data_IF_720198521275
#
_entry.id   IF_720198521275
#
_cell.length_a   1.000
_cell.length_b   1.000
_cell.length_c   1.000
_cell.angle_alpha   90.00
_cell.angle_beta   90.00
_cell.angle_gamma   90.00
#
_symmetry.space_group_name_H-M   'P 1'
#
loop_
_entity.id
_entity.type
_entity.pdbx_description
1 polymer ?
#
# COMPACT_ATOMS: atom_id res chain seq x y z
N UNK A 1 -3.89 20.05 65.74
CA UNK A 1 -2.86 18.78 65.32
C UNK A 1 -3.68 17.56 64.45
N UNK A 2 -5.25 17.17 64.92
CA UNK A 2 -5.55 16.61 63.86
C UNK A 2 -6.44 17.21 62.96
N UNK A 3 -6.87 18.66 63.13
CA UNK A 3 -7.21 19.51 61.93
C UNK A 3 -6.39 19.53 60.82
N UNK A 4 -4.74 20.05 61.31
CA UNK A 4 -3.65 20.16 60.26
C UNK A 4 -3.20 19.04 59.54
N UNK A 5 -3.54 17.96 60.50
CA UNK A 5 -3.17 16.59 59.49
C UNK A 5 -4.17 15.95 58.50
N UNK A 6 -5.50 16.37 58.76
CA UNK A 6 -6.59 16.49 57.99
C UNK A 6 -6.35 17.12 56.22
N UNK A 7 -5.86 18.57 56.55
CA UNK A 7 -5.40 19.67 55.66
C UNK A 7 -4.48 19.14 54.89
N UNK A 8 -3.16 18.39 55.24
CA UNK A 8 -2.54 18.08 54.72
C UNK A 8 -2.55 16.85 54.08
N UNK A 9 -3.30 16.03 54.57
CA UNK A 9 -3.67 14.35 53.79
C UNK A 9 -4.66 15.13 52.59
N UNK A 10 -5.58 16.06 52.65
CA UNK A 10 -5.99 16.87 51.41
C UNK A 10 -5.11 17.24 50.36
N UNK A 11 -4.11 17.97 51.18
CA UNK A 11 -3.08 18.77 49.90
C UNK A 11 -2.44 17.31 49.04
N UNK A 12 -2.25 16.23 49.73
CA UNK A 12 -1.15 15.71 49.49
C UNK A 12 -2.63 14.80 47.82
N UNK A 13 -3.71 14.25 48.63
CA UNK A 13 -4.34 14.04 47.32
C UNK A 13 -4.32 15.04 46.42
N UNK A 14 -4.84 16.38 46.53
CA UNK A 14 -4.87 17.06 45.34
C UNK A 14 -3.83 17.15 44.36
N UNK A 15 -2.25 17.06 45.31
CA UNK A 15 -0.90 17.10 44.74
C UNK A 15 -1.25 15.76 43.78
N UNK A 16 -1.47 14.85 43.96
CA UNK A 16 -1.49 13.54 43.46
C UNK A 16 -2.40 13.23 42.31
N UNK A 17 -3.65 13.82 42.63
CA UNK A 17 -4.45 14.08 41.46
C UNK A 17 -4.02 14.98 40.11
N UNK A 18 -3.58 16.02 40.79
CA UNK A 18 -3.06 16.75 39.54
C UNK A 18 -1.88 16.55 38.89
N UNK A 19 -0.46 15.86 39.90
CA UNK A 19 0.12 15.00 39.33
C UNK A 19 -0.58 14.24 38.01
N UNK A 20 -1.53 13.28 38.18
CA UNK A 20 -1.55 12.09 37.75
C UNK A 20 -2.68 12.78 36.20
N UNK A 21 -3.14 13.82 35.95
CA UNK A 21 -3.53 14.85 35.20
C UNK A 21 -2.41 15.42 34.04
N UNK A 22 -1.38 16.18 35.00
CA UNK A 22 -0.84 16.43 33.82
C UNK A 22 0.47 15.09 33.19
N UNK A 23 0.49 13.56 34.16
CA UNK A 23 1.03 13.06 33.18
C UNK A 23 -0.14 12.08 32.08
N UNK A 24 -1.35 12.49 32.19
CA UNK A 24 -2.08 12.12 31.07
C UNK A 24 -2.28 13.34 30.02
N UNK A 25 -2.34 14.26 30.00
CA UNK A 25 -1.88 15.50 29.39
C UNK A 25 -1.04 14.94 28.56
N UNK A 26 0.61 15.40 29.29
CA UNK A 26 1.54 14.91 28.58
C UNK A 26 1.39 13.99 27.47
N UNK A 27 0.57 12.60 28.00
CA UNK A 27 0.72 11.77 26.90
C UNK A 27 -0.40 11.86 25.68
N UNK A 28 -1.29 12.42 26.25
CA UNK A 28 -2.02 13.17 24.97
C UNK A 28 -1.53 13.76 24.23
N UNK A 29 -0.72 14.67 24.53
CA UNK A 29 -0.39 15.76 23.46
C UNK A 29 1.05 14.89 22.73
N UNK A 30 1.45 14.12 23.20
CA UNK A 30 2.69 13.15 22.45
C UNK A 30 2.10 12.66 21.47
N UNK A 31 0.84 11.96 21.81
CA UNK A 31 -0.02 11.00 21.05
C UNK A 31 -0.47 12.26 19.74
N UNK A 32 -0.86 12.84 20.11
CA UNK A 32 -1.56 14.01 19.19
C UNK A 32 -0.40 14.94 18.61
N UNK A 33 0.67 15.10 18.86
CA UNK A 33 2.19 15.18 17.94
C UNK A 33 2.73 14.51 16.66
N UNK A 34 2.53 13.16 17.53
CA UNK A 34 2.65 11.93 16.59
C UNK A 34 1.87 11.84 15.59
N UNK A 35 0.60 11.95 15.80
CA UNK A 35 -0.46 11.70 15.07
C UNK A 35 -0.52 12.90 13.98
N UNK A 36 -0.35 14.21 14.16
CA UNK A 36 0.31 15.82 13.15
C UNK A 36 1.32 15.22 12.68
N UNK A 37 2.36 14.53 13.06
CA UNK A 37 3.71 14.06 11.88
C UNK A 37 3.00 13.46 11.08
N UNK A 38 2.37 12.56 11.87
CA UNK A 38 1.92 11.01 10.37
C UNK A 38 1.28 11.88 9.45
N UNK A 39 0.15 12.99 9.75
CA UNK A 39 -0.60 13.74 9.16
C UNK A 39 0.12 14.65 8.16
N UNK A 40 1.28 15.02 8.46
CA UNK A 40 2.21 15.65 7.43
C UNK A 40 2.43 15.22 6.51
N UNK A 41 3.36 14.12 6.56
CA UNK A 41 3.64 13.02 5.63
C UNK A 41 3.15 12.52 4.25
N UNK A 42 1.43 12.44 4.54
CA UNK A 42 1.11 12.28 3.08
C UNK A 42 1.43 13.30 2.26
N UNK A 43 1.33 12.80 1.22
CA UNK A 43 1.33 13.98 0.04
C UNK A 43 0.39 14.04 -0.33
N UNK A 44 -0.41 15.30 -0.62
CA UNK A 44 -1.44 16.38 -1.34
C UNK A 44 -2.01 15.61 -2.09
N UNK A 45 -1.10 15.25 -2.95
CA UNK A 45 -1.19 14.53 -4.45
C UNK A 45 -0.18 12.88 -4.37
N UNK A 46 -0.49 11.94 -4.40
CA UNK A 46 0.10 10.99 -4.64
C UNK A 46 -0.30 10.10 -5.94
N UNK A 47 1.16 9.74 -6.43
CA UNK A 47 0.82 8.79 -8.06
C UNK A 47 0.99 7.78 -7.67
N UNK A 48 -0.30 6.90 -8.67
CA UNK A 48 0.01 5.62 -8.43
C UNK A 48 1.07 4.94 -10.25
N UNK A 49 1.95 4.81 -9.98
CA UNK A 49 2.65 4.21 -11.37
C UNK A 49 2.51 2.73 -11.03
N UNK A 50 1.66 2.78 -12.42
CA UNK A 50 0.97 0.88 -13.03
C UNK A 50 2.00 1.09 -14.27
N UNK A 51 3.07 -0.60 -13.93
CA UNK A 51 3.64 -0.90 -14.66
C UNK A 51 2.95 -2.68 -15.45
N UNK A 52 2.87 -2.21 -16.35
CA UNK A 52 2.25 -3.63 -17.47
C UNK A 52 3.11 -4.73 -18.48
N UNK A 53 3.04 -5.52 -18.25
CA UNK A 53 4.06 -6.60 -18.61
C UNK A 53 3.26 -7.38 -19.00
N UNK A 54 2.97 -7.94 -20.42
CA UNK A 54 2.34 -9.43 -20.91
C UNK A 54 3.40 -9.44 -22.80
N UNK A 55 4.68 -10.04 -21.98
CA UNK A 55 5.34 -10.87 -22.98
C UNK A 55 4.49 -11.51 -24.40
N UNK A 56 5.44 -11.55 -25.40
CA UNK A 56 4.80 -12.52 -26.29
C UNK A 56 4.75 -14.19 -26.25
N UNK A 57 4.12 -15.27 -26.38
CA UNK A 57 4.45 -16.34 -26.15
C UNK A 57 3.80 -16.57 -24.63
N UNK A 58 3.56 -15.52 -23.80
CA UNK A 58 2.55 -16.03 -22.64
C UNK A 58 1.20 -15.92 -22.75
N UNK A 59 0.38 -16.67 -22.23
CA UNK A 59 -1.25 -16.25 -22.27
C UNK A 59 -1.28 -14.83 -22.27
N UNK A 60 -1.98 -14.21 -22.86
CA UNK A 60 -2.53 -12.73 -22.83
C UNK A 60 -3.65 -12.53 -22.01
N UNK A 61 -3.14 -10.96 -20.81
CA UNK A 61 -3.34 -11.03 -19.93
C UNK A 61 -4.30 -9.53 -20.16
N UNK A 62 -5.71 -9.19 -19.72
CA UNK A 62 -6.18 -8.36 -19.62
C UNK A 62 -5.57 -6.93 -19.22
N UNK A 63 -4.40 -6.17 -18.69
CA UNK A 63 -3.97 -5.51 -18.68
C UNK A 63 -4.32 -4.08 -18.51
N UNK A 64 -5.30 -3.68 -19.55
CA UNK A 64 -5.97 -2.65 -20.35
C UNK A 64 -7.48 -2.51 -19.45
N UNK A 65 -8.20 -3.28 -19.46
CA UNK A 65 -8.91 -3.38 -18.67
C UNK A 65 -9.01 -3.56 -16.95
N UNK A 66 -8.03 -3.88 -16.46
CA UNK A 66 -7.50 -3.97 -15.14
C UNK A 66 -7.07 -2.04 -14.97
N UNK A 67 -6.33 -1.94 -15.85
CA UNK A 67 -5.88 0.13 -15.86
C UNK A 67 -7.26 0.74 -15.70
N UNK A 68 -8.41 0.73 -16.95
CA UNK A 68 -9.06 1.14 -16.99
C UNK A 68 -9.94 0.62 -15.81
N UNK A 69 -10.78 -0.12 -15.40
CA UNK A 69 -11.21 -0.50 -14.21
C UNK A 69 -10.53 0.55 -13.08
N UNK A 70 -9.24 0.31 -12.19
CA UNK A 70 -8.52 1.19 -11.43
C UNK A 70 -8.85 2.50 -11.63
N UNK A 71 -8.73 2.93 -12.46
CA UNK A 71 -9.18 4.57 -13.48
C UNK A 71 -10.47 5.07 -13.29
N UNK A 72 -11.47 3.79 -13.39
CA UNK A 72 -12.74 4.37 -13.20
C UNK A 72 -13.02 4.84 -11.98
N UNK A 73 -12.73 3.39 -10.56
CA UNK A 73 -12.91 3.37 -9.55
C UNK A 73 -12.54 4.95 -8.88
N UNK A 74 -11.33 5.00 -9.16
CA UNK A 74 -10.37 6.20 -8.45
C UNK A 74 -11.27 7.62 -9.01
N UNK A 75 -11.90 7.91 -10.16
CA UNK A 75 -12.63 8.91 -10.68
C UNK A 75 -14.16 9.09 -9.99
N UNK A 76 -14.66 8.01 -9.71
CA UNK A 76 -16.07 8.05 -8.36
C UNK A 76 -15.53 8.08 -7.18
N UNK A 77 -14.37 8.33 -6.72
CA UNK A 77 -13.89 8.50 -5.56
C UNK A 77 -13.83 10.01 -4.46
N UNK A 78 -14.10 10.22 -3.45
CA UNK A 78 -13.66 11.42 -3.25
C UNK A 78 -12.18 11.86 -3.26
N UNK A 79 -12.01 11.60 -3.02
CA UNK A 79 -10.02 12.41 -3.06
C UNK A 79 -9.64 11.51 -4.46
N UNK A 80 -10.41 11.53 -5.50
CA UNK A 80 -9.72 11.89 -7.08
C UNK A 80 -8.77 12.85 -7.65
N UNK A 81 -9.03 13.84 -6.71
CA UNK A 81 -8.16 14.95 -7.76
C UNK A 81 -6.64 15.04 -6.63
N UNK A 82 -7.02 13.97 -5.57
CA UNK A 82 -5.43 13.76 -5.05
C UNK A 82 -4.87 12.38 -5.46
N UNK A 83 -5.06 12.26 -6.43
CA UNK A 83 -4.53 10.67 -6.81
C UNK A 83 -4.19 10.83 -8.80
N UNK A 84 -2.95 11.21 -8.80
CA UNK A 84 -2.71 10.45 -10.40
C UNK A 84 -2.71 9.27 -10.57
N UNK A 85 -2.43 9.05 -12.03
CA UNK A 85 -2.36 7.23 -12.23
C UNK A 85 -1.41 7.65 -13.53
N UNK A 86 -0.38 6.89 -13.28
CA UNK A 86 0.48 7.21 -14.45
C UNK A 86 0.50 5.53 -15.11
N UNK A 87 0.83 5.15 -16.09
CA UNK A 87 1.05 3.80 -16.99
C UNK A 87 2.16 3.59 -17.71
N UNK A 88 2.95 2.92 -17.74
CA UNK A 88 4.21 2.22 -18.79
C UNK A 88 3.43 0.97 -19.30
N UNK A 89 3.46 0.89 -20.62
CA UNK A 89 3.15 -0.51 -20.98
C UNK A 89 4.66 -1.30 -21.86
N UNK A 90 4.51 -2.41 -21.57
CA UNK A 90 4.72 -3.36 -22.46
C UNK A 90 6.56 -2.86 -21.73
N UNK A 91 6.63 -3.37 -20.28
CA UNK A 91 7.50 -2.62 -19.28
C UNK A 91 8.67 -3.54 -19.63
N UNK A 92 9.64 -2.63 -19.69
CA UNK A 92 11.29 -3.71 -19.42
C UNK A 92 11.91 -3.23 -18.33
N UNK A 93 12.52 -3.96 -18.15
CA UNK A 93 13.63 -3.93 -16.77
C UNK A 93 14.37 -2.49 -16.42
N UNK A 94 14.71 -1.92 -17.93
CA UNK A 94 15.36 -0.51 -17.84
C UNK A 94 14.86 0.25 -18.01
N UNK A 95 12.94 0.04 -17.56
CA UNK A 95 11.71 1.32 -17.48
C UNK A 95 11.82 1.48 -16.65
N UNK A 96 12.04 0.53 -15.58
CA UNK A 96 11.64 0.52 -13.95
C UNK A 96 12.08 2.35 -13.45
N UNK A 97 13.00 1.92 -13.11
CA UNK A 97 14.23 3.20 -12.56
C UNK A 97 14.00 4.37 -12.95
N UNK A 98 13.57 4.36 -14.47
CA UNK A 98 13.93 5.47 -14.86
C UNK A 98 12.16 6.06 -14.75
N UNK A 99 11.12 5.49 -14.99
CA UNK A 99 9.33 6.01 -14.40
C UNK A 99 9.52 6.04 -13.33
N UNK A 100 10.20 5.16 -12.30
CA UNK A 100 10.19 5.57 -10.66
C UNK A 100 10.65 7.21 -10.13
N UNK A 101 11.83 7.39 -10.86
CA UNK A 101 12.72 8.97 -11.17
C UNK A 101 11.62 10.24 -11.88
N UNK A 102 10.94 9.66 -13.03
CA UNK A 102 10.03 10.53 -13.58
C UNK A 102 8.67 11.16 -12.78
N UNK A 103 8.12 9.64 -12.12
CA UNK A 103 7.07 9.69 -11.58
C UNK A 103 6.62 10.15 -10.20
N UNK A 104 7.94 9.63 -9.79
CA UNK A 104 8.02 9.93 -7.78
C UNK A 104 6.84 9.20 -7.34
N UNK A 105 6.66 8.01 -7.28
CA UNK A 105 5.78 7.32 -6.96
C UNK A 105 5.69 6.96 -5.79
N UNK A 106 4.14 7.24 -4.88
CA UNK A 106 3.24 6.93 -3.53
C UNK A 106 3.07 5.39 -3.78
N UNK A 107 2.83 4.78 -5.19
CA UNK A 107 2.28 3.07 -5.29
C UNK A 107 2.88 2.73 -6.11
N UNK A 108 3.40 1.94 -6.04
CA UNK A 108 4.20 1.16 -7.38
C UNK A 108 3.12 -0.09 -7.81
N UNK A 109 2.36 -0.21 -8.66
CA UNK A 109 1.78 -1.30 -9.12
C UNK A 109 2.04 -2.33 -10.61
N UNK A 110 2.66 -3.65 -10.08
CA UNK A 110 3.05 -4.40 -11.34
C UNK A 110 2.34 -5.17 -11.78
N UNK A 111 1.11 -5.24 -12.81
CA UNK A 111 0.41 -6.21 -13.51
C UNK A 111 0.88 -7.10 -14.53
N UNK A 112 1.27 -8.46 -14.46
CA UNK A 112 1.23 -9.37 -15.43
C UNK A 112 1.54 -10.50 -15.01
N UNK A 113 3.01 -10.85 -15.31
CA UNK A 113 3.00 -13.20 -15.16
C UNK A 113 3.89 -12.85 -14.00
N UNK A 114 3.92 -14.02 -12.90
CA UNK A 114 4.86 -14.76 -12.33
C UNK A 114 4.86 -15.57 -12.48
N UNK A 115 6.02 -15.86 -12.05
CA UNK A 115 6.84 -17.79 -12.02
C UNK A 115 6.47 -18.10 -10.21
N UNK A 116 6.19 -19.60 -10.67
CA UNK A 116 6.75 -20.09 -9.36
C UNK A 116 7.58 -20.28 -8.48
N UNK A 117 8.59 -19.57 -9.24
CA UNK A 117 9.93 -19.17 -8.28
C UNK A 117 9.80 -18.33 -8.13
N UNK A 118 9.15 -17.40 -7.83
CA UNK A 118 8.80 -15.98 -7.33
C UNK A 118 9.67 -14.94 -8.40
N UNK A 119 9.57 -15.62 -9.65
CA UNK A 119 9.94 -14.15 -10.55
C UNK A 119 9.06 -13.47 -11.11
N UNK A 120 9.27 -12.15 -11.53
CA UNK A 120 8.32 -11.35 -12.09
C UNK A 120 8.68 -12.02 -13.80
N UNK A 121 7.59 -11.20 -15.06
CA UNK A 121 7.96 -11.57 -16.34
C UNK A 121 7.36 -9.84 -16.62
N UNK A 122 9.08 -9.69 -17.06
CA UNK A 122 9.10 -8.23 -17.93
C UNK A 122 9.30 -8.52 -18.99
N UNK A 123 9.34 -7.53 -20.37
CA UNK A 123 9.75 -7.72 -21.32
C UNK A 123 11.20 -7.31 -22.12
N UNK A 124 12.03 -8.21 -23.24
CA UNK A 124 13.11 -8.47 -23.70
C UNK A 124 12.94 -6.72 -24.76
N UNK A 125 14.05 -6.36 -25.01
CA UNK A 125 13.54 -5.47 -26.39
C UNK A 125 12.92 -6.24 -27.52
N UNK A 126 13.18 -6.94 -27.86
CA UNK A 126 12.47 -7.88 -28.98
C UNK A 126 10.86 -8.48 -28.93
N UNK A 127 10.27 -8.46 -27.49
CA UNK A 127 8.77 -8.27 -27.08
C UNK A 127 8.88 -9.51 -25.96
N UNK A 128 10.14 -10.48 -26.12
CA UNK A 128 10.12 -11.99 -25.43
C UNK A 128 10.01 -11.81 -23.92
N UNK A 129 9.64 -12.95 -23.42
CA UNK A 129 9.92 -12.88 -21.96
C UNK A 129 11.53 -12.39 -21.40
N UNK A 130 10.98 -11.60 -20.31
CA UNK A 130 12.39 -11.76 -18.98
C UNK A 130 11.79 -12.05 -17.74
N UNK A 131 12.42 -13.22 -17.26
CA UNK A 131 12.47 -13.21 -15.74
C UNK A 131 13.46 -12.01 -15.05
N UNK A 132 12.89 -11.50 -13.89
CA UNK A 132 13.32 -10.50 -13.02
C UNK A 132 13.49 -10.90 -11.30
N UNK A 133 14.27 -11.18 -10.62
CA UNK A 133 14.16 -11.97 -9.69
C UNK A 133 13.63 -10.83 -8.64
N UNK A 134 13.21 -11.17 -7.63
CA UNK A 134 12.82 -10.88 -6.36
C UNK A 134 13.41 -9.63 -5.57
N UNK A 135 15.08 -10.21 -5.46
CA UNK A 135 16.46 -9.14 -4.79
C UNK A 135 16.16 -8.14 -6.43
N UNK A 136 16.25 -8.18 -7.47
CA UNK A 136 16.06 -7.25 -8.18
C UNK A 136 15.24 -6.07 -8.06
N UNK A 137 13.70 -6.39 -7.77
CA UNK A 137 12.78 -6.23 -8.04
C UNK A 137 12.86 -5.33 -6.27
N UNK A 138 13.30 -5.80 -5.21
CA UNK A 138 13.60 -4.94 -4.13
C UNK A 138 14.63 -4.11 -4.03
N UNK A 139 15.52 -4.51 -4.69
CA UNK A 139 16.82 -3.56 -4.74
C UNK A 139 16.29 -1.94 -5.48
N UNK A 140 16.02 -2.20 -6.44
CA UNK A 140 15.02 -1.40 -7.24
C UNK A 140 13.76 -0.68 -6.70
N UNK A 141 12.98 -1.08 -5.79
CA UNK A 141 12.19 -0.44 -4.76
C UNK A 141 13.08 0.37 -3.68
N UNK A 142 13.97 -0.07 -3.35
CA UNK A 142 14.60 0.32 -2.14
C UNK A 142 14.92 1.78 -2.66
N UNK A 143 15.43 1.65 -3.92
CA UNK A 143 15.95 3.22 -4.34
C UNK A 143 15.24 4.32 -3.96
N UNK A 144 13.91 4.16 -3.82
CA UNK A 144 12.94 5.22 -3.53
C UNK A 144 12.09 5.20 -3.08
N UNK A 145 12.80 4.25 -1.62
CA UNK A 145 12.01 3.83 0.00
C UNK A 145 11.28 5.29 0.24
N UNK A 146 12.06 6.32 0.34
CA UNK A 146 11.45 7.52 0.72
C UNK A 146 9.93 8.22 -0.07
N UNK A 147 9.73 7.18 -0.84
CA UNK A 147 8.25 8.03 -1.26
C UNK A 147 7.86 7.16 -1.87
N UNK A 148 8.23 5.82 -2.11
CA UNK A 148 7.00 4.49 -2.38
C UNK A 148 6.69 4.07 -0.83
N UNK A 149 5.32 4.22 -0.64
CA UNK A 149 4.80 3.60 0.49
C UNK A 149 3.79 2.12 0.33
N UNK A 150 3.50 1.91 -0.68
CA UNK A 150 2.77 0.59 -0.93
C UNK A 150 3.31 0.11 -2.31
N UNK A 151 3.85 -1.16 -2.57
CA UNK A 151 3.66 -1.92 -3.80
C UNK A 151 2.75 -3.21 -3.98
N UNK A 152 2.14 -3.01 -5.14
CA UNK A 152 1.12 -4.53 -5.74
C UNK A 152 1.60 -5.01 -6.47
N UNK A 153 2.12 -6.06 -6.32
CA UNK A 153 2.24 -7.28 -7.38
C UNK A 153 1.21 -7.93 -7.98
N UNK A 154 0.36 -7.29 -8.56
CA UNK A 154 -0.66 -8.16 -9.28
C UNK A 154 -0.39 -9.28 -9.93
N UNK A 155 0.59 -10.32 -9.85
CA UNK A 155 1.08 -11.31 -11.26
C UNK A 155 1.07 -12.90 -9.81
N UNK A 156 0.64 -13.95 -10.45
CA UNK A 156 0.69 -15.06 -10.14
C UNK A 156 2.18 -15.39 -9.27
N UNK A 157 1.90 -16.14 -7.96
CA UNK A 157 3.41 -16.74 -7.24
C UNK A 157 4.19 -15.29 -6.68
N UNK A 158 3.70 -14.40 -6.57
CA UNK A 158 4.03 -12.99 -5.99
C UNK A 158 4.18 -12.28 -4.99
N UNK A 159 3.93 -13.50 -3.62
CA UNK A 159 4.04 -13.12 -2.20
C UNK A 159 5.54 -13.05 -2.18
N UNK A 160 6.73 -14.05 -3.00
CA UNK A 160 7.82 -13.85 -2.06
C UNK A 160 8.60 -12.17 -2.60
N UNK A 161 8.09 -11.47 -3.70
CA UNK A 161 8.33 -10.28 -3.77
C UNK A 161 7.63 -9.51 -2.96
N UNK A 162 6.28 -9.49 -2.53
CA UNK A 162 6.22 -8.44 -1.70
C UNK A 162 6.55 -8.56 -0.09
N UNK A 163 6.79 -10.02 0.35
CA UNK A 163 7.75 -9.92 1.57
C UNK A 163 8.77 -9.31 1.61
N UNK A 164 9.96 -9.10 0.28
CA UNK A 164 11.20 -9.00 0.01
C UNK A 164 11.32 -7.24 0.14
N UNK A 165 9.93 -6.70 -0.51
CA UNK A 165 10.30 -5.34 -0.29
C UNK A 165 10.06 -4.87 0.95
N UNK A 166 8.81 -5.05 1.75
CA UNK A 166 8.32 -4.58 3.29
C UNK A 166 9.85 -4.27 3.97
N UNK A 167 11.20 -4.85 3.93
CA UNK A 167 12.34 -4.43 4.44
C UNK A 167 12.87 -3.11 4.71
N UNK A 168 12.16 -2.36 3.02
CA UNK A 168 12.82 -0.84 2.89
C UNK A 168 11.17 0.02 2.74
N UNK A 169 9.98 -0.67 2.41
CA UNK A 169 8.87 -0.24 1.73
C UNK A 169 7.35 -0.59 3.14
N UNK A 170 6.51 0.30 3.39
CA UNK A 170 5.93 0.32 4.50
C UNK A 170 4.83 -0.68 4.58
N UNK A 171 4.62 -1.09 3.60
CA UNK A 171 3.76 -2.31 3.02
C UNK A 171 3.77 -2.60 1.33
N UNK A 172 3.14 -3.87 1.02
CA UNK A 172 3.25 -5.01 -0.22
C UNK A 172 2.13 -5.64 -0.03
N UNK A 173 1.63 -5.91 -1.25
CA UNK A 173 0.62 -6.92 -1.14
C UNK A 173 1.48 -7.80 -2.67
N UNK A 174 1.28 -8.90 -2.72
CA UNK A 174 1.30 -10.08 -3.59
C UNK A 174 0.03 -11.32 -3.32
N UNK A 175 0.73 -12.08 -4.16
CA UNK A 175 -0.59 -13.02 -4.74
C UNK A 175 0.23 -14.79 -4.10
N UNK A 176 -0.36 -15.39 -3.05
CA UNK A 176 0.05 -16.30 -2.87
C UNK A 176 -0.08 -17.58 -3.68
N UNK A 177 -0.73 -17.64 -4.86
CA UNK A 177 -0.96 -18.68 -6.00
C UNK A 177 -1.08 -17.60 -6.96
N UNK A 178 -1.74 -18.88 -8.07
CA UNK A 178 -2.02 -18.51 -9.44
C UNK A 178 -3.72 -17.15 -8.65
N UNK A 179 -3.77 -16.62 -9.80
CA UNK A 179 -4.71 -16.00 -9.84
C UNK A 179 -5.32 -15.19 -11.16
N UNK A 180 -6.66 -15.38 -11.73
CA UNK A 180 -7.37 -15.35 -12.95
C UNK A 180 -7.51 -13.51 -12.96
N UNK A 181 -7.26 -13.36 -14.07
CA UNK A 181 -7.21 -11.68 -14.81
C UNK A 181 -8.82 -11.31 -13.90
N UNK A 182 -9.96 -11.95 -13.89
CA UNK A 182 -11.30 -11.24 -13.07
C UNK A 182 -10.73 -10.88 -11.98
N UNK A 183 -10.66 -11.88 -11.35
CA UNK A 183 -10.07 -11.85 -9.66
C UNK A 183 -8.86 -11.15 -9.50
N UNK A 184 -8.01 -10.70 -10.43
CA UNK A 184 -6.88 -9.37 -10.46
C UNK A 184 -7.60 -8.26 -10.65
N UNK A 185 -8.33 -8.14 -11.67
CA UNK A 185 -9.05 -6.67 -12.32
C UNK A 185 -9.92 -6.30 -10.87
N UNK A 186 -10.92 -7.32 -10.55
CA UNK A 186 -11.90 -6.95 -9.54
C UNK A 186 -10.82 -6.46 -8.12
N UNK A 187 -10.17 -6.98 -7.83
CA UNK A 187 -9.48 -6.95 -6.56
C UNK A 187 -8.62 -5.69 -6.56
N UNK A 188 -7.83 -5.46 -7.87
CA UNK A 188 -7.57 -3.89 -7.62
C UNK A 188 -8.01 -2.72 -7.95
N UNK A 189 -9.15 -3.09 -8.91
CA UNK A 189 -9.63 -2.02 -8.77
C UNK A 189 -10.65 -1.70 -7.52
N UNK A 190 -11.18 -2.53 -6.67
CA UNK A 190 -11.49 -1.92 -5.48
C UNK A 190 -11.18 -1.62 -4.13
N UNK A 191 -9.47 -2.08 -4.38
CA UNK A 191 -8.38 -1.39 -3.51
C UNK A 191 -8.10 -0.13 -3.76
N UNK A 192 -7.90 0.03 -5.13
CA UNK A 192 -7.94 1.36 -5.31
C UNK A 192 -8.98 2.67 -5.44
N UNK A 193 -10.00 2.12 -5.16
CA UNK A 193 -11.69 2.68 -4.89
C UNK A 193 -11.37 3.00 -3.28
N UNK A 194 -11.32 2.26 -2.33
CA UNK A 194 -11.07 2.33 -1.29
C UNK A 194 -10.15 3.65 -0.48
N UNK A 195 -8.92 3.07 -1.58
CA UNK A 195 -7.55 4.10 -0.65
C UNK A 195 -8.22 5.26 -1.47
N UNK A 196 -8.77 5.71 -2.77
CA UNK A 196 -9.59 6.99 -3.16
C UNK A 196 -10.68 7.68 -2.06
N UNK A 197 -11.22 6.75 -1.51
CA UNK A 197 -12.22 7.11 -0.18
C UNK A 197 -11.32 7.60 1.05
N UNK A 198 -9.91 7.50 1.01
CA UNK A 198 -9.31 7.65 2.02
C UNK A 198 -9.35 6.45 3.51
N UNK A 199 -9.78 5.54 2.97
CA UNK A 199 -9.24 4.40 3.81
C UNK A 199 -8.65 3.80 4.05
N UNK A 200 -7.88 3.34 5.37
CA UNK A 200 -6.95 2.69 5.48
C UNK A 200 -6.25 1.41 4.85
N UNK A 201 -5.36 1.07 4.70
CA UNK A 201 -4.74 -0.19 3.75
C UNK A 201 -5.45 -1.15 3.96
N UNK A 202 -5.75 -1.32 5.66
CA UNK A 202 -6.10 -3.13 6.16
C UNK A 202 -7.74 -2.72 5.35
N UNK A 203 -8.20 -1.65 5.89
CA UNK A 203 -9.79 -1.39 5.68
C UNK A 203 -9.83 -1.75 3.71
N UNK A 204 -8.72 -1.17 2.74
CA UNK A 204 -8.66 -1.50 1.94
C UNK A 204 -8.87 -2.61 1.12
N UNK A 205 -7.84 -3.49 1.15
CA UNK A 205 -7.32 -4.49 1.59
C UNK A 205 -8.68 -5.79 1.63
N UNK A 206 -9.39 -5.43 2.94
CA UNK A 206 -10.33 -6.30 3.20
C UNK A 206 -11.36 -6.08 2.47
N UNK A 207 -12.05 -4.88 1.90
CA UNK A 207 -12.88 -4.59 0.91
C UNK A 207 -12.56 -5.11 -0.42
N UNK A 208 -11.28 -5.11 -0.76
CA UNK A 208 -11.05 -5.88 -1.64
C UNK A 208 -11.29 -7.48 -1.78
N UNK A 209 -10.95 -7.73 -0.94
CA UNK A 209 -11.29 -9.25 -0.80
C UNK A 209 -12.56 -9.68 -0.74
N UNK A 210 -13.19 -8.93 -0.12
CA UNK A 210 -14.71 -8.58 0.03
C UNK A 210 -15.34 -8.40 -1.58
N UNK A 211 -15.12 -8.20 -1.98
CA UNK A 211 -15.35 -7.75 -3.38
C UNK A 211 -15.12 -8.88 -4.20
N UNK A 212 -14.48 -9.48 -4.05
CA UNK A 212 -13.92 -10.82 -4.92
C UNK A 212 -15.34 -12.57 -4.39
N UNK A 213 -15.65 -11.97 -2.88
CA UNK A 213 -16.89 -12.86 -2.82
C UNK A 213 -17.84 -12.80 -2.95
N UNK A 214 -18.48 -10.92 -2.98
CA UNK A 214 -19.33 -10.92 -3.55
C UNK A 214 -19.51 -11.47 -4.92
N UNK A 215 -18.68 -11.06 -5.83
CA UNK A 215 -18.66 -11.40 -7.48
C UNK A 215 -18.98 -13.21 -7.26
N UNK A 216 -18.46 -14.06 -5.74
CA UNK A 216 -18.81 -15.15 -6.26
C UNK A 216 -17.10 -15.97 -6.74
N UNK A 217 -16.12 -15.29 -6.79
CA UNK A 217 -14.29 -15.57 -7.20
C UNK A 217 -14.03 -16.26 -5.42
N UNK A 218 -13.96 -17.41 -5.88
CA UNK A 218 -13.34 -18.18 -4.72
C UNK A 218 -11.58 -18.00 -4.50
N UNK A 219 -10.83 -16.81 -5.02
CA UNK A 219 -9.88 -16.40 -5.10
C UNK A 219 -9.47 -15.72 -4.01
N UNK A 220 -10.54 -15.23 -2.74
CA UNK A 220 -10.40 -14.09 -2.22
C UNK A 220 -9.33 -14.59 -0.93
N UNK A 221 -8.30 -15.34 -1.15
CA UNK A 221 -7.50 -16.21 -0.07
C UNK A 221 -6.36 -15.95 -0.79
N UNK A 222 -6.04 -15.64 -2.04
CA UNK A 222 -5.01 -15.35 -3.14
C UNK A 222 -4.02 -14.02 -2.53
N UNK A 223 -4.56 -13.08 -2.49
CA UNK A 223 -4.11 -11.83 -2.16
C UNK A 223 -3.75 -11.86 -0.81
N UNK A 224 -2.47 -11.26 -0.45
CA UNK A 224 -1.55 -11.10 0.62
C UNK A 224 -1.13 -10.08 1.15
N UNK A 225 -1.19 -9.52 2.20
CA UNK A 225 -1.02 -8.02 2.88
C UNK A 225 0.61 -8.14 3.79
N UNK A 226 1.43 -8.06 3.28
CA UNK A 226 3.02 -7.61 4.37
C UNK A 226 3.18 -6.19 4.85
N UNK A 227 3.42 -6.23 5.88
CA UNK A 227 3.32 -4.39 6.03
C UNK A 227 4.83 -4.47 7.35
N UNK A 228 5.21 -3.55 7.45
CA UNK A 228 6.84 -3.41 7.95
C UNK A 228 6.68 -3.79 9.50
N UNK A 229 7.64 -4.37 10.08
CA UNK A 229 7.62 -4.77 11.51
C UNK A 229 7.20 -3.19 12.41
N UNK A 230 7.28 -2.09 12.14
CA UNK A 230 7.29 -1.10 12.83
C UNK A 230 6.10 -0.10 12.67
N UNK A 231 5.09 -0.68 11.40
CA UNK A 231 4.18 -0.18 11.00
C UNK A 231 2.76 -1.26 11.31
N UNK A 232 1.76 -0.32 11.01
CA UNK A 232 0.37 -0.68 11.41
C UNK A 232 -0.86 -0.38 10.15
N UNK A 233 -0.98 -1.82 9.24
CA UNK A 233 -1.67 -1.34 8.34
C UNK A 233 -3.41 -0.50 8.59
N UNK A 234 -3.93 -0.44 9.95
CA UNK A 234 -4.89 -0.07 10.44
C UNK A 234 -4.66 1.80 10.03
N UNK A 235 -3.09 1.97 10.60
CA UNK A 235 -2.71 3.66 10.41
C UNK A 235 -2.30 4.39 9.25
N UNK A 236 -2.28 3.04 8.59
CA UNK A 236 -1.57 3.39 6.91
C UNK A 236 -2.70 4.03 6.29
N UNK A 237 -2.56 5.38 5.89
CA UNK A 237 -3.90 6.33 4.96
C UNK A 237 -2.62 6.77 3.81
N UNK A 238 -3.40 6.37 2.86
CA UNK A 238 -2.55 6.99 1.54
C UNK A 238 -2.67 8.31 0.77
N UNK A 239 -4.40 8.49 0.86
CA UNK A 239 -5.25 9.59 0.63
C UNK A 239 -5.85 10.77 1.30
N UNK A 240 -5.70 11.39 2.03
CA UNK A 240 -6.32 12.41 3.10
C UNK A 240 -6.84 13.89 2.30
N UNK A 241 -7.99 14.17 3.06
CA UNK A 241 -8.74 15.38 2.17
C UNK A 241 -7.65 16.22 2.79
N UNK A 242 -7.80 17.63 1.97
CA UNK A 242 -7.21 18.71 2.61
C UNK A 242 -7.61 19.28 3.69
#
# INVERSE_FOLDING_TARGET
>A
EAEDKKRMQEADRQARQLEQRLRENERMQRQMQQDIEQLQTVPNVITILFLAANPAGTTPLQLDEEARSIQQKIRMADYRDSIRFESRWATRSGDILQAINETNPTIVHFSGHGTENGDLVLLNPDGSAKLVSKEAISMAMSTASDTIRLVVFNACFSEPQAESVIENIDAAIGMSTSIGDEAACIFASQLYSSIGFGRSLQISFNQALAQLMLEGISEDKTPKLYVKDSMDANEIILVQPD
#
